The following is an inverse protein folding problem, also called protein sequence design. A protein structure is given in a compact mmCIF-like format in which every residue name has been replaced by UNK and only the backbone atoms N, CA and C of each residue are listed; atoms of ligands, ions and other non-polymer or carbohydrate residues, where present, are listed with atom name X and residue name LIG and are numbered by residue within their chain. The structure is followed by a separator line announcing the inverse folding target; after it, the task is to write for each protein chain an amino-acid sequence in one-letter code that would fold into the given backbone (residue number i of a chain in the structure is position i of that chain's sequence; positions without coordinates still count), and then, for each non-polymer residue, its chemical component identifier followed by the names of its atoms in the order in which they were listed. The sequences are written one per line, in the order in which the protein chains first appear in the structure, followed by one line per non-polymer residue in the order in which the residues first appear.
data_IF_443991894716
#
_entry.id   IF_443991894716
#
_cell.length_a   1.000
_cell.length_b   1.000
_cell.length_c   1.000
_cell.angle_alpha   90.00
_cell.angle_beta   90.00
_cell.angle_gamma   90.00
#
_symmetry.space_group_name_H-M   'P 1'
#
loop_
_entity.id
_entity.type
_entity.pdbx_description
1 polymer ?
#
# COMPACT_ATOMS: atom_id res chain seq x y z
N UNK A 1 -0.78 4.94 -17.34
CA UNK A 1 0.51 4.37 -16.78
C UNK A 1 1.49 3.19 -18.17
N UNK A 2 1.10 2.29 -17.41
CA UNK A 2 1.92 1.00 -18.26
C UNK A 2 0.70 -0.24 -18.47
N UNK A 3 -0.37 0.06 -17.59
CA UNK A 3 -0.89 -1.05 -18.10
C UNK A 3 -1.42 -2.14 -16.97
N UNK A 4 -0.67 -1.71 -15.91
CA UNK A 4 -0.29 -2.76 -14.40
C UNK A 4 -2.15 -3.40 -13.87
N UNK A 5 -2.26 -1.90 -13.45
CA UNK A 5 -4.05 -1.71 -12.74
C UNK A 5 -4.72 -2.45 -13.94
N UNK A 6 -4.91 -2.07 -15.53
CA UNK A 6 -6.04 -2.66 -16.23
C UNK A 6 -5.39 -4.07 -16.41
N UNK A 7 -4.35 -4.57 -15.64
CA UNK A 7 -3.79 -6.34 -16.20
C UNK A 7 -4.85 -6.89 -15.06
N UNK A 8 -4.83 -6.26 -13.55
CA UNK A 8 -4.90 -6.55 -12.13
C UNK A 8 -6.58 -6.62 -12.36
N UNK A 9 -7.13 -5.96 -12.97
CA UNK A 9 -8.82 -5.35 -12.93
C UNK A 9 -9.20 -6.93 -13.84
N UNK A 10 -8.51 -6.94 -15.10
CA UNK A 10 -9.06 -8.34 -15.74
C UNK A 10 -9.01 -9.67 -15.07
N UNK A 11 -7.65 -9.52 -14.26
CA UNK A 11 -7.34 -10.79 -13.61
C UNK A 11 -8.35 -11.30 -12.52
N UNK A 12 -8.30 -10.47 -11.80
CA UNK A 12 -9.93 -10.31 -11.06
C UNK A 12 -11.27 -10.56 -10.85
N UNK A 13 -11.59 -9.98 -12.36
CA UNK A 13 -12.75 -9.86 -13.22
C UNK A 13 -12.97 -10.99 -13.78
N UNK A 14 -12.16 -11.67 -14.41
CA UNK A 14 -12.03 -13.07 -15.23
C UNK A 14 -11.97 -13.87 -13.66
N UNK A 15 -11.72 -14.01 -12.90
CA UNK A 15 -12.11 -14.94 -11.53
C UNK A 15 -13.07 -14.82 -11.56
N UNK A 16 -14.16 -13.62 -11.00
CA UNK A 16 -15.76 -13.79 -10.86
C UNK A 16 -16.35 -14.04 -11.97
N UNK A 17 -15.67 -13.73 -13.38
CA UNK A 17 -16.82 -14.27 -14.14
C UNK A 17 -16.65 -15.89 -14.46
N UNK A 18 -15.07 -16.32 -13.98
CA UNK A 18 -14.97 -18.44 -14.12
C UNK A 18 -16.26 -18.50 -12.68
N UNK A 19 -16.23 -18.08 -11.80
CA UNK A 19 -17.23 -18.29 -10.43
C UNK A 19 -18.96 -18.24 -11.38
N UNK A 20 -19.26 -17.57 -11.72
CA UNK A 20 -20.56 -17.26 -12.20
C UNK A 20 -20.75 -18.28 -12.81
N UNK A 21 -19.88 -18.00 -14.25
CA UNK A 21 -20.08 -19.22 -14.95
C UNK A 21 -19.77 -20.88 -14.36
N UNK A 22 -18.93 -21.08 -13.42
CA UNK A 22 -19.28 -22.76 -13.10
C UNK A 22 -20.22 -22.92 -12.76
N UNK A 23 -21.30 -21.54 -11.55
CA UNK A 23 -22.72 -21.75 -10.96
C UNK A 23 -23.41 -22.16 -11.82
N UNK A 24 -23.27 -21.40 -13.22
CA UNK A 24 -24.60 -21.27 -14.30
C UNK A 24 -24.27 -22.36 -15.17
N UNK A 25 -23.10 -23.21 -15.08
CA UNK A 25 -23.02 -24.77 -16.02
C UNK A 25 -23.02 -25.89 -14.85
N UNK A 26 -23.84 -25.79 -13.74
CA UNK A 26 -24.30 -26.91 -12.97
C UNK A 26 -23.58 -27.06 -11.79
N UNK A 27 -22.83 -26.29 -11.17
CA UNK A 27 -22.69 -26.03 -9.87
C UNK A 27 -21.59 -27.11 -9.21
N UNK A 28 -20.94 -27.74 -9.83
CA UNK A 28 -20.26 -29.20 -9.32
C UNK A 28 -19.25 -28.84 -8.69
N UNK A 29 -19.09 -27.81 -7.73
CA UNK A 29 -18.53 -27.73 -6.46
C UNK A 29 -19.34 -27.28 -5.31
N UNK A 30 -20.77 -26.81 -5.42
CA UNK A 30 -21.90 -26.80 -4.59
C UNK A 30 -21.37 -25.50 -3.94
N UNK A 31 -21.28 -24.43 -5.03
CA UNK A 31 -21.33 -23.09 -4.20
C UNK A 31 -22.40 -22.86 -3.77
N UNK A 32 -22.19 -21.90 -2.72
CA UNK A 32 -23.91 -21.26 -2.18
C UNK A 32 -23.36 -20.14 -2.83
N UNK A 33 -24.15 -19.58 -3.45
CA UNK A 33 -24.41 -17.97 -4.04
C UNK A 33 -24.57 -17.04 -2.79
N UNK A 34 -24.71 -17.07 -1.72
CA UNK A 34 -24.89 -16.24 -0.89
C UNK A 34 -24.16 -16.38 0.01
N UNK A 35 -22.84 -16.95 0.00
CA UNK A 35 -21.57 -16.85 0.71
C UNK A 35 -20.64 -17.06 -0.14
N UNK A 36 -20.27 -16.29 -1.33
CA UNK A 36 -19.62 -15.69 -2.09
C UNK A 36 -18.64 -14.51 -1.80
N UNK A 37 -17.55 -15.02 -1.28
CA UNK A 37 -16.78 -13.52 -0.74
C UNK A 37 -15.77 -12.81 -1.99
N UNK A 38 -15.75 -13.64 -2.87
CA UNK A 38 -14.94 -12.47 -4.04
C UNK A 38 -15.70 -11.29 -4.81
N UNK A 39 -15.70 -10.26 -4.32
CA UNK A 39 -16.27 -9.29 -5.41
C UNK A 39 -16.35 -9.15 -6.60
N UNK A 40 -16.57 -8.14 -7.28
CA UNK A 40 -15.29 -7.43 -8.66
C UNK A 40 -14.90 -6.07 -8.27
N UNK A 41 -14.50 -5.53 -9.82
CA UNK A 41 -13.23 -4.26 -9.21
C UNK A 41 -13.51 -3.78 -10.43
N UNK A 42 -13.25 -2.17 -10.20
CA UNK A 42 -13.20 -1.05 -11.64
C UNK A 42 -12.52 -0.14 -11.06
N UNK A 43 -11.61 0.58 -11.46
CA UNK A 43 -10.69 0.95 -11.14
C UNK A 43 -11.24 2.89 -11.50
N UNK A 44 -12.26 2.79 -10.57
CA UNK A 44 -13.25 3.79 -10.79
C UNK A 44 -14.11 4.39 -9.15
N UNK A 45 -14.20 5.47 -8.91
CA UNK A 45 -14.67 6.41 -7.73
C UNK A 45 -16.38 6.50 -7.85
N UNK A 46 -16.82 4.92 -8.21
CA UNK A 46 -18.19 4.68 -8.43
C UNK A 46 -18.83 4.43 -7.05
N UNK A 47 -19.52 5.16 -6.50
CA UNK A 47 -20.57 4.25 -5.24
C UNK A 47 -21.60 3.72 -5.32
N UNK A 48 -22.11 3.29 -6.98
CA UNK A 48 -23.12 3.22 -7.33
C UNK A 48 -22.75 1.84 -7.48
N UNK A 49 -21.72 1.05 -7.40
CA UNK A 49 -21.62 -0.50 -7.83
C UNK A 49 -21.07 -1.00 -6.35
N UNK A 50 -20.87 -0.36 -5.33
CA UNK A 50 -21.40 -1.06 -4.26
C UNK A 50 -21.74 -2.25 -3.39
N UNK A 51 -23.25 -2.13 -3.72
CA UNK A 51 -23.93 -2.96 -3.75
C UNK A 51 -24.76 -3.34 -4.82
N UNK A 52 -24.73 -4.47 -5.87
CA UNK A 52 -25.32 -4.67 -6.94
C UNK A 52 -26.23 -5.80 -6.69
N UNK A 53 -27.25 -6.68 -7.22
CA UNK A 53 -27.76 -7.75 -7.58
C UNK A 53 -27.34 -8.18 -9.17
N UNK A 54 -26.90 -9.07 -9.60
CA UNK A 54 -26.08 -9.75 -10.65
C UNK A 54 -26.93 -10.78 -11.10
N UNK A 55 -26.75 -11.59 -12.78
CA UNK A 55 -27.52 -12.23 -13.06
C UNK A 55 -28.82 -12.47 -13.17
N UNK A 56 -29.59 -11.26 -12.88
CA UNK A 56 -30.88 -10.39 -13.27
C UNK A 56 -30.65 -11.33 -15.04
N UNK A 57 -32.49 -11.56 -15.23
CA UNK A 57 -32.60 -11.47 -17.05
C UNK A 57 -33.09 -12.51 -17.24
N UNK A 58 -33.03 -14.43 -16.33
CA UNK A 58 -33.68 -14.94 -17.06
C UNK A 58 -32.88 -16.26 -17.24
N UNK A 59 -32.89 -17.12 -17.25
CA UNK A 59 -32.67 -18.70 -17.66
C UNK A 59 -30.83 -18.61 -18.36
N UNK A 60 -31.36 -17.64 -19.38
CA UNK A 60 -29.77 -17.82 -20.13
C UNK A 60 -28.61 -16.82 -19.96
N UNK A 61 -29.08 -16.21 -18.13
CA UNK A 61 -27.91 -15.55 -17.43
C UNK A 61 -27.56 -16.33 -16.40
N UNK A 62 -26.50 -15.49 -15.40
CA UNK A 62 -26.13 -16.53 -14.11
C UNK A 62 -27.20 -16.75 -13.31
N UNK A 63 -27.33 -17.27 -12.17
CA UNK A 63 -28.16 -17.45 -11.05
C UNK A 63 -28.19 -15.75 -10.06
N UNK A 64 -29.48 -15.29 -9.78
CA UNK A 64 -29.43 -14.14 -9.25
C UNK A 64 -28.55 -14.30 -7.87
N UNK A 65 -27.66 -13.37 -7.64
CA UNK A 65 -27.25 -13.13 -6.23
C UNK A 65 -26.70 -11.65 -5.71
N UNK A 66 -26.18 -11.17 -4.84
CA UNK A 66 -25.76 -10.32 -3.97
C UNK A 66 -24.26 -10.13 -4.41
N UNK A 67 -23.63 -9.07 -5.32
CA UNK A 67 -22.64 -8.77 -5.64
C UNK A 67 -22.17 -7.33 -5.27
N UNK A 68 -21.02 -6.60 -5.48
CA UNK A 68 -20.42 -5.31 -5.56
C UNK A 68 -19.12 -5.20 -5.98
N UNK A 69 -18.71 -3.95 -6.21
CA UNK A 69 -17.20 -3.18 -6.81
C UNK A 69 -16.70 -2.77 -5.60
N UNK A 70 -15.45 -3.34 -5.73
CA UNK A 70 -14.18 -2.34 -4.58
C UNK A 70 -13.60 -1.83 -6.26
N UNK A 71 -12.88 -0.91 -5.63
CA UNK A 71 -11.80 -0.07 -6.23
C UNK A 71 -10.29 -1.40 -6.76
N UNK A 72 -9.73 -1.38 -7.44
CA UNK A 72 -8.99 -2.36 -8.55
C UNK A 72 -7.72 -2.48 -7.24
N UNK A 73 -7.36 -1.40 -6.52
CA UNK A 73 -5.88 -1.53 -5.66
C UNK A 73 -6.73 -2.37 -4.52
N UNK A 74 -7.81 -2.26 -3.96
CA UNK A 74 -8.52 -3.16 -2.94
C UNK A 74 -8.31 -4.53 -3.32
N UNK A 75 -8.27 -4.93 -4.56
CA UNK A 75 -8.02 -6.74 -4.78
C UNK A 75 -7.07 -7.15 -4.30
N UNK A 76 -7.34 -8.28 -3.90
CA UNK A 76 -6.40 -9.59 -3.12
C UNK A 76 -5.55 -9.99 -3.99
N UNK A 77 -5.63 -9.60 -5.88
CA UNK A 77 -4.82 -9.69 -6.72
C UNK A 77 -3.87 -8.93 -6.54
N UNK A 78 -3.71 -7.21 -6.17
CA UNK A 78 -2.98 -6.22 -6.30
C UNK A 78 -2.53 -6.69 -4.73
N UNK A 79 -2.57 -7.16 -3.57
CA UNK A 79 -1.99 -7.83 -2.26
C UNK A 79 -0.94 -9.03 -2.89
N UNK A 80 -0.93 -9.46 -3.55
CA UNK A 80 -0.70 -11.11 -4.43
C UNK A 80 0.72 -10.19 -5.43
N UNK A 81 0.10 -9.87 -5.77
CA UNK A 81 0.84 -9.05 -7.22
C UNK A 81 2.61 -8.50 -6.20
N UNK A 82 1.98 -7.49 -5.33
CA UNK A 82 2.91 -6.60 -4.20
C UNK A 82 3.84 -7.31 -3.83
N UNK A 83 3.25 -9.13 -3.27
CA UNK A 83 4.24 -9.72 -2.48
C UNK A 83 4.74 -11.20 -2.89
N UNK A 84 4.57 -11.04 -4.37
CA UNK A 84 5.45 -12.00 -5.10
C UNK A 84 6.41 -12.04 -5.52
N UNK A 85 8.15 -12.78 -5.63
CA UNK A 85 8.91 -12.58 -6.31
C UNK A 85 8.71 -13.08 -7.51
N UNK A 86 8.66 -14.07 -8.26
CA UNK A 86 8.18 -14.41 -9.86
C UNK A 86 6.73 -14.94 -9.91
N UNK A 87 6.47 -14.42 -11.84
CA UNK A 87 5.14 -15.27 -11.79
C UNK A 87 4.85 -16.44 -11.77
N UNK A 88 5.75 -17.12 -11.26
CA UNK A 88 4.99 -18.85 -10.72
C UNK A 88 4.92 -18.50 -9.43
N UNK A 89 5.38 -18.04 -8.48
CA UNK A 89 4.86 -17.37 -7.19
C UNK A 89 3.82 -16.75 -6.97
N UNK A 90 3.19 -15.85 -8.32
CA UNK A 90 1.89 -15.14 -8.34
C UNK A 90 1.23 -16.39 -8.89
N UNK A 91 1.30 -17.02 -9.69
CA UNK A 91 0.25 -18.20 -9.88
C UNK A 91 -0.61 -18.91 -9.26
N UNK A 92 0.48 -19.81 -7.92
CA UNK A 92 0.79 -19.96 -7.05
C UNK A 92 -0.01 -19.27 -6.03
N UNK A 93 -0.15 -17.90 -5.14
CA UNK A 93 -0.86 -16.90 -4.58
C UNK A 93 -2.29 -17.07 -5.09
N UNK A 94 -2.45 -16.67 -6.49
CA UNK A 94 -3.61 -16.62 -6.82
C UNK A 94 -4.63 -17.97 -7.00
N UNK A 95 -4.12 -18.88 -6.83
CA UNK A 95 -4.53 -20.39 -7.08
C UNK A 95 -5.27 -20.61 -5.40
N UNK A 96 -4.71 -19.81 -4.64
CA UNK A 96 -4.87 -20.09 -3.08
C UNK A 96 -6.01 -19.07 -2.52
N UNK A 97 -6.32 -18.39 -3.22
CA UNK A 97 -7.31 -17.16 -2.76
C UNK A 97 -8.69 -17.80 -2.69
N UNK A 98 -9.21 -17.82 -1.85
CA UNK A 98 -10.52 -18.40 -1.38
C UNK A 98 -11.92 -17.23 -1.62
N UNK A 99 -12.62 -17.85 -2.59
CA UNK A 99 -13.45 -17.24 -3.56
C UNK A 99 -14.91 -17.23 -3.10
N UNK A 100 -15.46 -18.88 -2.46
CA UNK A 100 -16.47 -18.82 -1.93
C UNK A 100 -16.46 -19.76 -1.20
N UNK A 101 -17.76 -20.08 -0.32
CA UNK A 101 -18.29 -21.40 0.58
C UNK A 101 -19.35 -22.14 -0.47
N UNK A 102 -19.19 -23.24 0.19
CA UNK A 102 -20.13 -24.73 0.15
C UNK A 102 -21.03 -24.13 0.54
N UNK A 103 -22.71 -25.03 0.91
CA UNK A 103 -23.12 -25.13 2.23
C UNK A 103 -22.69 -25.48 3.18
N UNK A 104 -22.23 -26.21 3.47
CA UNK A 104 -21.26 -26.60 4.50
C UNK A 104 -20.32 -26.11 5.04
N UNK A 105 -19.96 -24.67 4.67
CA UNK A 105 -18.61 -23.64 4.81
C UNK A 105 -17.37 -24.34 4.44
N UNK A 106 -17.40 -25.25 3.10
CA UNK A 106 -15.83 -25.78 2.87
C UNK A 106 -15.59 -24.53 1.99
N UNK A 107 -14.34 -24.15 2.35
CA UNK A 107 -13.64 -22.28 1.03
C UNK A 107 -13.48 -23.71 0.09
N UNK A 108 -13.83 -22.37 -1.20
CA UNK A 108 -13.70 -22.93 -2.53
C UNK A 108 -12.69 -21.71 -2.99
N UNK A 109 -11.83 -22.23 -3.51
CA UNK A 109 -10.61 -21.51 -4.08
C UNK A 109 -10.85 -21.10 -5.72
N UNK A 110 -9.71 -19.83 -6.32
CA UNK A 110 -9.60 -19.75 -7.66
C UNK A 110 -8.63 -21.24 -8.24
N UNK A 111 -8.27 -22.19 -7.31
CA UNK A 111 -7.78 -23.07 -8.19
C UNK A 111 -8.65 -24.49 -8.82
N UNK A 112 -9.29 -24.40 -7.56
CA UNK A 112 -10.38 -25.24 -8.10
C UNK A 112 -11.93 -24.86 -8.75
N UNK A 113 -11.91 -23.45 -9.52
CA UNK A 113 -11.87 -23.35 -10.43
C UNK A 113 -10.98 -22.68 -11.69
N UNK A 114 -10.13 -23.30 -11.79
CA UNK A 114 -8.39 -23.64 -12.43
C UNK A 114 -8.14 -22.50 -13.42
N UNK A 115 -8.49 -21.26 -12.75
CA UNK A 115 -8.78 -19.87 -12.97
C UNK A 115 -7.48 -18.89 -13.01
N UNK A 116 -6.37 -19.66 -12.32
CA UNK A 116 -5.20 -18.71 -11.61
C UNK A 116 -4.16 -19.17 -12.68
N UNK A 117 -4.56 -20.45 -13.60
CA UNK A 117 -3.40 -20.10 -14.68
C UNK A 117 -3.66 -19.07 -15.88
N UNK A 118 -4.77 -18.83 -16.34
CA UNK A 118 -4.95 -17.81 -16.86
C UNK A 118 -5.26 -16.44 -16.39
N UNK A 119 -5.54 -16.42 -14.96
CA UNK A 119 -5.16 -14.70 -14.51
C UNK A 119 -3.40 -14.47 -14.27
N UNK A 120 -2.56 -15.63 -14.43
CA UNK A 120 -1.37 -15.20 -14.22
C UNK A 120 -0.73 -14.64 -15.69
N UNK A 121 -1.50 -15.29 -16.93
CA UNK A 121 -0.98 -14.95 -17.96
C UNK A 121 -1.57 -13.37 -18.47
N UNK A 122 -2.65 -13.22 -17.97
CA UNK A 122 -2.82 -11.41 -17.51
C UNK A 122 -2.17 -11.03 -17.32
N UNK A 123 -1.07 -11.14 -15.81
CA UNK A 123 -0.32 -10.50 -15.07
C UNK A 123 1.20 -11.01 -15.44
N UNK A 124 1.25 -10.90 -16.72
CA UNK A 124 2.85 -11.96 -17.18
C UNK A 124 3.47 -10.55 -17.12
N UNK A 125 2.94 -9.33 -18.41
CA UNK A 125 3.78 -8.04 -18.23
C UNK A 125 3.18 -7.74 -17.48
N UNK A 126 2.64 -7.66 -16.86
CA UNK A 126 2.22 -6.53 -15.71
C UNK A 126 3.11 -6.37 -14.49
N UNK A 127 3.87 -7.70 -14.53
CA UNK A 127 4.20 -8.16 -12.93
C UNK A 127 6.13 -7.48 -12.70
N UNK A 128 6.60 -6.68 -14.09
CA UNK A 128 7.79 -6.66 -14.67
C UNK A 128 7.95 -4.91 -14.30
N UNK A 129 8.41 -4.66 -13.48
CA UNK A 129 9.22 -3.10 -12.55
C UNK A 129 8.86 -2.19 -13.45
N UNK A 130 7.91 -0.75 -13.67
CA UNK A 130 8.26 -0.04 -14.40
C UNK A 130 9.50 1.13 -13.86
N UNK A 131 10.44 1.21 -15.10
CA UNK A 131 11.48 2.35 -14.97
C UNK A 131 11.22 3.91 -15.16
N UNK A 132 11.26 4.90 -14.57
CA UNK A 132 10.81 6.11 -14.87
C UNK A 132 12.03 6.46 -14.21
N UNK A 133 11.96 8.24 -14.35
CA UNK A 133 12.65 9.34 -13.71
C UNK A 133 12.22 10.04 -12.90
N UNK A 134 13.23 10.66 -11.53
CA UNK A 134 12.79 12.04 -11.08
C UNK A 134 13.13 13.31 -12.00
N UNK A 135 12.65 14.62 -11.58
CA UNK A 135 13.09 15.96 -12.11
C UNK A 135 14.31 16.13 -12.64
N UNK A 136 15.60 15.02 -11.56
CA UNK A 136 16.75 15.21 -11.89
C UNK A 136 17.31 14.15 -12.22
N UNK A 137 16.88 13.32 -12.92
CA UNK A 137 17.47 12.30 -13.88
C UNK A 137 17.36 11.21 -13.59
N UNK A 138 17.08 11.10 -11.37
CA UNK A 138 17.60 9.89 -10.95
C UNK A 138 16.53 8.40 -11.57
N UNK A 139 17.14 7.49 -10.93
CA UNK A 139 15.73 5.98 -11.52
C UNK A 139 15.03 5.72 -10.19
N UNK A 140 13.62 5.76 -10.74
CA UNK A 140 12.57 5.34 -9.89
C UNK A 140 11.63 3.96 -10.48
N UNK A 141 11.89 3.10 -9.54
CA UNK A 141 10.72 2.27 -9.68
C UNK A 141 9.29 2.44 -9.62
N UNK A 142 8.44 2.47 -10.34
CA UNK A 142 6.94 2.67 -10.02
C UNK A 142 6.51 1.28 -10.28
N UNK A 143 5.54 0.54 -9.14
CA UNK A 143 4.87 -0.64 -9.35
C UNK A 143 4.32 -1.48 -8.27
N UNK A 144 3.25 -1.53 -8.46
CA UNK A 144 1.94 -2.22 -7.34
C UNK A 144 1.63 -0.87 -6.69
N UNK A 145 0.42 -1.23 -6.01
CA UNK A 145 -0.09 0.13 -5.35
C UNK A 145 -1.37 -0.63 -4.18
N UNK A 146 -1.22 -1.77 -3.57
CA UNK A 146 -2.21 -2.07 -2.53
C UNK A 146 -2.62 -1.03 -1.43
N UNK A 147 -3.91 -1.28 -1.29
CA UNK A 147 -4.22 -0.48 0.11
C UNK A 147 -3.54 -1.06 1.09
N UNK A 148 -3.77 0.24 2.25
CA UNK A 148 -2.24 0.07 3.48
C UNK A 148 -3.57 -0.16 4.81
N UNK A 149 -4.72 -0.11 4.43
CA UNK A 149 -5.36 -0.65 5.67
C UNK A 149 -5.88 -2.34 5.78
N UNK A 150 -6.28 -2.60 4.57
CA UNK A 150 -7.26 -3.79 3.94
C UNK A 150 -5.65 -4.78 4.04
N UNK A 151 -4.69 -4.18 3.31
CA UNK A 151 -3.56 -5.13 2.75
C UNK A 151 -2.24 -4.38 3.52
N UNK A 152 -0.96 -4.56 2.57
CA UNK A 152 0.57 -4.34 3.46
C UNK A 152 0.59 -2.25 3.23
N UNK A 153 0.32 -2.01 1.94
CA UNK A 153 0.31 -0.48 1.50
C UNK A 153 1.79 -0.34 0.99
N UNK A 154 2.15 -1.44 0.15
CA UNK A 154 3.82 -0.93 0.06
C UNK A 154 3.60 -1.27 -1.74
N UNK A 155 5.11 -0.79 -2.39
CA UNK A 155 4.85 -1.04 -3.68
C UNK A 155 5.71 -2.80 -3.72
N UNK A 156 5.76 -2.95 -4.94
CA UNK A 156 5.82 -4.37 -5.05
C UNK A 156 7.35 -4.78 -4.64
N UNK A 157 7.69 -6.26 -3.94
CA UNK A 157 8.78 -6.82 -3.49
C UNK A 157 9.99 -6.61 -4.49
N UNK A 158 9.28 -7.17 -5.95
CA UNK A 158 9.98 -7.75 -6.88
C UNK A 158 10.82 -6.02 -7.32
N UNK A 159 10.32 -4.96 -7.52
CA UNK A 159 10.92 -3.54 -7.41
C UNK A 159 12.05 -3.50 -6.19
N UNK A 160 11.11 -3.36 -4.97
CA UNK A 160 12.52 -3.68 -4.57
C UNK A 160 13.87 -4.53 -4.12
N UNK A 161 13.53 -5.16 -4.48
CA UNK A 161 14.31 -6.15 -5.04
C UNK A 161 15.13 -5.89 -5.74
N UNK A 162 14.74 -5.80 -6.80
CA UNK A 162 15.58 -4.96 -8.16
C UNK A 162 16.21 -3.91 -7.99
N UNK A 163 15.86 -2.54 -7.38
CA UNK A 163 16.31 -1.29 -7.12
C UNK A 163 17.76 -2.54 -6.27
N UNK A 164 17.52 -2.78 -5.10
CA UNK A 164 18.76 -3.19 -4.22
C UNK A 164 19.97 -3.93 -4.69
N UNK A 165 19.65 -4.23 -5.71
CA UNK A 165 20.08 -4.87 -6.57
C UNK A 165 21.15 -4.08 -7.92
N UNK A 166 20.49 -3.41 -8.10
CA UNK A 166 21.23 -2.05 -9.26
C UNK A 166 21.71 -1.08 -8.62
N UNK A 167 21.74 -0.80 -7.13
CA UNK A 167 21.96 0.86 -6.69
C UNK A 167 22.34 0.66 -5.33
N UNK A 168 23.44 1.17 -4.39
CA UNK A 168 23.98 1.04 -3.27
C UNK A 168 23.05 1.25 -2.07
N UNK A 169 21.68 2.27 -2.47
CA UNK A 169 21.03 2.93 -1.71
C UNK A 169 19.66 2.52 -2.47
N UNK A 170 18.42 1.97 -1.97
CA UNK A 170 17.17 1.88 -2.65
C UNK A 170 16.22 2.43 -1.31
N UNK A 171 15.79 3.39 -1.67
CA UNK A 171 14.56 4.08 -1.01
C UNK A 171 13.35 3.64 -1.29
N UNK A 172 12.24 3.60 -0.33
CA UNK A 172 11.37 3.34 -0.34
C UNK A 172 10.55 3.64 0.43
N UNK A 173 9.33 3.23 0.15
CA UNK A 173 7.93 3.94 1.57
C UNK A 173 6.77 3.05 2.12
N UNK A 174 6.12 3.40 2.45
CA UNK A 174 4.67 2.77 2.65
C UNK A 174 3.57 3.63 3.10
N UNK A 175 2.69 3.40 2.78
CA UNK A 175 1.82 4.22 3.14
C UNK A 175 0.94 4.34 4.47
N UNK A 176 0.13 5.57 4.58
CA UNK A 176 -0.25 6.03 6.18
C UNK A 176 1.40 6.13 6.82
N UNK A 177 0.55 6.47 7.96
CA UNK A 177 1.98 6.59 9.52
C UNK A 177 2.38 5.25 10.06
N UNK A 178 3.76 5.23 10.28
CA UNK A 178 4.45 4.06 10.85
C UNK A 178 3.48 2.96 11.74
N UNK A 179 2.58 3.36 12.24
CA UNK A 179 1.80 2.66 13.08
C UNK A 179 0.90 1.78 11.96
N UNK A 180 0.57 2.15 10.47
CA UNK A 180 0.37 0.72 9.61
C UNK A 180 0.99 1.00 8.27
N UNK A 181 2.00 1.75 8.05
CA UNK A 181 2.59 1.25 6.85
C UNK A 181 3.84 0.74 7.22
N UNK A 182 4.52 1.57 8.15
CA UNK A 182 5.88 0.75 8.38
C UNK A 182 5.68 -0.50 9.26
N UNK A 183 4.84 -0.62 10.28
CA UNK A 183 4.47 -1.61 10.68
C UNK A 183 4.35 -2.95 9.79
N UNK A 184 3.53 -2.87 8.67
CA UNK A 184 3.02 -4.14 7.63
C UNK A 184 4.51 -3.94 6.93
N UNK A 185 4.94 -3.30 6.52
CA UNK A 185 6.46 -2.96 5.78
C UNK A 185 7.40 -4.02 6.64
N UNK A 186 7.48 -3.95 7.72
CA UNK A 186 8.68 -4.62 9.02
C UNK A 186 7.82 -5.73 8.99
N UNK A 187 6.57 -6.26 9.22
CA UNK A 187 6.01 -7.40 9.93
C UNK A 187 5.74 -8.32 8.74
N UNK A 188 4.93 -7.78 7.82
CA UNK A 188 4.84 -8.66 6.37
C UNK A 188 5.71 -8.55 5.33
N UNK A 189 5.97 -7.71 4.39
CA UNK A 189 6.57 -7.35 3.35
C UNK A 189 8.16 -7.76 3.82
N UNK A 190 9.29 -7.24 4.68
CA UNK A 190 10.51 -7.53 4.89
C UNK A 190 10.74 -9.37 5.59
N UNK A 191 9.39 -9.54 6.25
CA UNK A 191 9.38 -10.93 6.88
C UNK A 191 9.41 -11.84 5.40
N UNK A 192 8.18 -11.54 4.81
CA UNK A 192 8.06 -12.38 3.52
C UNK A 192 9.20 -12.71 2.36
N UNK A 193 9.78 -11.08 2.17
CA UNK A 193 10.49 -10.91 0.66
C UNK A 193 12.47 -11.46 1.57
N UNK A 194 12.13 -11.72 2.49
CA UNK A 194 13.70 -11.63 3.39
C UNK A 194 14.76 -10.69 3.33
N UNK A 195 14.28 -9.23 2.88
CA UNK A 195 14.65 -7.86 3.46
C UNK A 195 14.70 -7.37 4.32
N UNK A 196 15.97 -6.63 5.10
CA UNK A 196 15.82 -5.54 6.12
C UNK A 196 16.40 -4.34 5.52
N UNK A 197 15.34 -3.42 6.71
CA UNK A 197 15.95 -1.89 6.26
C UNK A 197 17.01 -1.78 6.97
N UNK A 198 18.14 -0.84 6.55
CA UNK A 198 19.06 -0.17 6.94
C UNK A 198 19.08 0.79 8.03
N UNK A 199 18.28 1.60 7.70
CA UNK A 199 17.31 2.72 7.98
C UNK A 199 16.11 2.95 8.09
N UNK A 200 15.28 3.68 8.89
CA UNK A 200 14.18 4.59 8.51
C UNK A 200 14.05 6.22 8.65
N UNK A 201 13.48 6.83 7.52
CA UNK A 201 13.06 8.33 7.67
C UNK A 201 11.34 7.65 8.13
N UNK A 202 11.15 9.08 9.34
CA UNK A 202 9.78 9.17 9.71
C UNK A 202 9.98 11.11 9.16
N UNK A 203 9.03 11.17 8.22
CA UNK A 203 8.26 12.23 7.81
C UNK A 203 7.37 13.06 8.58
N UNK A 204 7.88 14.62 9.26
CA UNK A 204 7.11 15.36 9.48
C UNK A 204 7.12 16.47 9.30
N UNK A 205 5.48 17.24 9.89
CA UNK A 205 5.59 18.86 9.60
C UNK A 205 5.23 19.15 10.76
N UNK A 206 5.78 20.82 10.94
CA UNK A 206 5.23 21.72 12.07
C UNK A 206 3.42 21.74 12.12
N UNK A 207 3.26 21.77 10.79
CA UNK A 207 1.32 21.84 10.45
C UNK A 207 0.96 20.67 10.75
N UNK A 208 1.12 19.68 10.55
CA UNK A 208 0.82 18.34 11.09
C UNK A 208 0.91 18.32 12.96
N UNK A 209 2.14 18.54 13.56
CA UNK A 209 2.02 18.36 14.33
C UNK A 209 1.06 19.48 15.50
N UNK A 210 1.42 20.48 15.01
CA UNK A 210 0.09 21.34 15.29
C UNK A 210 -1.47 21.10 15.20
N UNK A 211 -1.81 20.11 13.86
CA UNK A 211 -2.98 19.16 14.17
C UNK A 211 -3.09 18.34 15.00
N UNK A 212 -2.48 17.58 14.93
CA UNK A 212 -2.57 16.85 16.29
C UNK A 212 -2.05 16.97 17.85
N UNK A 213 -2.10 18.26 18.02
CA UNK A 213 -2.17 19.30 18.84
C UNK A 213 -3.44 20.08 19.26
N UNK A 214 -4.38 19.50 18.49
CA UNK A 214 -5.78 20.10 18.18
C UNK A 214 -6.11 21.20 17.69
N UNK A 215 -5.17 21.74 16.84
CA UNK A 215 -5.10 23.17 16.28
C UNK A 215 -6.12 22.96 14.91
N UNK A 216 -7.18 23.55 14.67
CA UNK A 216 -7.95 23.40 13.63
C UNK A 216 -7.69 23.54 12.06
N UNK A 217 -7.45 22.82 11.09
CA UNK A 217 -7.13 22.94 9.93
C UNK A 217 -6.67 23.99 9.20
N UNK A 218 -8.11 24.68 9.36
CA UNK A 218 -7.40 26.51 8.78
C UNK A 218 -6.88 27.60 9.68
N UNK A 219 -6.23 27.15 10.78
CA UNK A 219 -5.30 27.96 12.05
C UNK A 219 -4.04 27.50 11.97
N UNK A 220 -3.74 26.48 11.06
CA UNK A 220 -2.82 26.32 11.20
C UNK A 220 -1.26 27.07 10.63
N UNK A 221 -1.46 27.78 9.62
CA UNK A 221 -0.34 28.49 9.40
C UNK A 221 0.13 29.50 10.44
N UNK A 222 -0.42 29.61 11.96
CA UNK A 222 -0.13 30.64 12.91
C UNK A 222 0.67 30.14 14.00
N UNK A 223 2.05 30.87 14.31
CA UNK A 223 2.98 29.83 14.91
C UNK A 223 2.10 29.47 16.61
N UNK A 224 2.26 28.03 16.54
CA UNK A 224 2.08 27.93 18.19
C UNK A 224 2.40 26.60 19.36
N UNK A 225 3.53 27.13 19.49
CA UNK A 225 4.23 26.48 20.34
C UNK A 225 3.54 25.08 21.12
N UNK A 226 2.42 25.72 22.32
CA UNK A 226 1.71 24.38 23.11
C UNK A 226 0.83 23.84 22.61
N UNK A 227 0.30 23.92 21.51
CA UNK A 227 -0.17 22.50 20.28
C UNK A 227 0.78 21.93 19.73
N UNK A 228 2.00 22.43 19.42
CA UNK A 228 3.22 21.99 19.07
C UNK A 228 3.73 20.94 20.23
N UNK A 229 3.53 21.10 21.25
CA UNK A 229 4.02 20.16 22.87
C UNK A 229 3.08 18.98 22.32
N UNK A 230 1.91 19.32 22.54
CA UNK A 230 1.06 18.01 22.67
C UNK A 230 0.98 17.02 21.27
N UNK A 231 1.11 17.86 20.61
CA UNK A 231 1.38 17.11 18.96
C UNK A 231 2.67 16.52 18.68
N UNK A 232 3.51 16.60 19.46
CA UNK A 232 5.15 16.18 19.26
C UNK A 232 5.33 14.18 19.70
N UNK A 233 3.60 14.45 20.93
CA UNK A 233 4.14 12.98 21.46
C UNK A 233 3.22 12.35 20.19
N UNK A 234 3.03 12.66 18.99
CA UNK A 234 2.79 11.46 17.90
C UNK A 234 3.76 11.40 17.50
N UNK A 235 4.45 12.11 16.89
CA UNK A 235 5.84 11.93 16.14
C UNK A 235 6.83 11.05 17.15
N UNK A 236 6.97 11.31 18.51
CA UNK A 236 7.53 10.51 19.34
C UNK A 236 7.52 9.00 19.87
N UNK A 237 5.90 8.50 19.66
CA UNK A 237 5.73 7.76 19.64
C UNK A 237 5.69 6.97 18.04
N UNK A 238 6.25 7.34 17.44
CA UNK A 238 6.02 6.77 16.19
C UNK A 238 7.86 6.61 16.05
N UNK A 239 8.43 7.56 16.75
CA UNK A 239 10.13 7.22 16.76
C UNK A 239 10.39 5.91 17.73
N UNK A 240 9.60 5.77 18.77
CA UNK A 240 9.76 4.45 20.11
C UNK A 240 9.39 3.19 19.08
N UNK A 241 8.11 3.76 18.32
CA UNK A 241 7.57 2.34 17.72
C UNK A 241 8.71 1.50 16.89
N UNK A 242 9.64 2.58 16.11
CA UNK A 242 10.88 2.02 14.99
C UNK A 242 12.08 1.63 15.86
N UNK A 243 12.48 2.25 17.02
CA UNK A 243 13.59 1.29 18.35
C UNK A 243 13.25 0.16 18.14
N UNK A 244 11.59 0.03 18.68
CA UNK A 244 11.27 -1.35 18.93
C UNK A 244 11.15 -2.86 18.14
N UNK A 245 11.67 -1.93 17.09
CA UNK A 245 11.92 -3.26 16.19
C UNK A 245 13.65 -2.94 15.70
N UNK A 246 14.04 -2.20 16.50
CA UNK A 246 15.62 -2.38 16.87
C UNK A 246 16.49 -1.80 15.32
N UNK A 247 15.84 -0.65 14.89
CA UNK A 247 16.09 -0.10 13.26
C UNK A 247 16.45 1.61 13.84
N UNK A 248 17.48 1.97 13.45
CA UNK A 248 18.07 3.55 13.68
C UNK A 248 17.17 3.94 12.84
N UNK A 249 16.76 5.46 13.13
CA UNK A 249 15.91 6.40 12.66
C UNK A 249 16.55 7.99 12.20
N UNK A 250 15.79 8.31 11.21
CA UNK A 250 16.30 9.96 11.00
C UNK A 250 14.60 10.26 10.89
N UNK A 251 14.65 11.88 11.26
CA UNK A 251 13.43 12.56 11.27
C UNK A 251 13.62 13.72 10.06
N UNK A 252 12.80 13.76 9.14
CA UNK A 252 12.27 14.45 8.35
C UNK A 252 11.30 15.59 8.60
N UNK A 253 11.88 16.53 9.21
CA UNK A 253 10.75 17.72 9.08
C UNK A 253 10.50 18.61 7.67
N UNK A 254 9.55 18.21 6.36
CA UNK A 254 9.35 18.92 5.88
C UNK A 254 9.16 20.69 5.72
N UNK A 255 9.47 21.60 5.58
CA UNK A 255 9.39 22.52 5.73
C UNK A 255 8.40 23.40 4.77
N UNK A 256 7.56 24.24 5.34
CA UNK A 256 6.95 25.52 4.61
C UNK A 256 6.98 26.64 5.30
N UNK A 257 6.31 27.50 3.97
CA UNK A 257 6.57 29.25 4.55
C UNK A 257 6.57 29.80 5.54
N UNK A 258 5.76 29.17 6.32
CA UNK A 258 4.73 29.92 7.25
C UNK A 258 5.39 29.02 8.84
N UNK A 259 6.34 28.11 8.29
CA UNK A 259 7.25 27.63 9.96
C UNK A 259 8.58 28.30 10.32
N UNK A 260 8.52 28.67 11.47
CA UNK A 260 9.24 29.53 12.11
C UNK A 260 10.52 28.35 12.73
N UNK A 261 11.39 29.14 12.88
CA UNK A 261 12.81 28.45 13.47
C UNK A 261 12.85 28.02 15.13
N UNK A 262 11.69 29.08 15.54
CA UNK A 262 11.45 28.55 16.66
C UNK A 262 10.48 27.46 17.26
N UNK A 263 9.92 26.79 16.49
CA UNK A 263 8.95 25.81 16.20
C UNK A 263 9.91 25.00 15.77
N UNK A 264 10.08 24.97 14.90
CA UNK A 264 11.41 23.76 14.54
C UNK A 264 12.57 23.39 15.56
N UNK A 265 13.10 24.40 16.25
CA UNK A 265 13.82 24.21 17.53
C UNK A 265 12.91 23.47 18.17
N UNK A 266 11.86 23.55 18.75
CA UNK A 266 11.33 23.50 20.13
C UNK A 266 10.78 21.68 19.53
N UNK A 267 10.83 21.49 18.42
CA UNK A 267 10.39 19.98 17.69
C UNK A 267 12.16 18.58 17.93
N UNK A 268 12.96 19.93 17.77
CA UNK A 268 13.95 19.10 18.49
C UNK A 268 14.50 18.60 19.41
N UNK A 269 14.18 20.02 20.59
CA UNK A 269 14.65 19.87 21.69
C UNK A 269 13.74 18.65 22.44
N UNK A 270 12.57 18.77 21.93
CA UNK A 270 11.46 18.04 22.75
C UNK A 270 11.71 16.41 22.69
N UNK A 271 12.40 16.17 21.33
CA UNK A 271 13.09 14.75 20.92
C UNK A 271 14.58 14.52 21.03
N UNK A 272 15.04 15.57 21.85
CA UNK A 272 16.85 15.59 22.29
C UNK A 272 16.87 13.49 22.76
N UNK A 273 15.97 13.62 23.73
CA UNK A 273 15.87 12.51 24.30
C UNK A 273 16.23 10.83 23.94
N UNK A 274 15.73 10.92 22.64
CA UNK A 274 14.67 10.04 21.74
C UNK A 274 16.77 9.55 21.01
N UNK A 275 17.43 10.35 21.03
CA UNK A 275 18.51 9.82 20.30
C UNK A 275 18.38 9.53 18.95
N UNK A 276 17.32 10.59 18.51
CA UNK A 276 17.64 10.51 16.72
C UNK A 276 18.04 12.45 16.16
N UNK A 277 18.25 12.29 15.12
CA UNK A 277 18.73 13.11 14.15
C UNK A 277 17.37 13.53 13.63
N UNK A 278 16.92 14.96 13.92
CA UNK A 278 16.03 15.92 13.28
C UNK A 278 16.33 16.58 12.09
N UNK A 279 16.24 16.39 10.73
CA UNK A 279 16.50 17.33 10.01
C UNK A 279 15.53 18.24 8.96
N UNK A 280 15.59 19.24 8.82
CA UNK A 280 14.63 20.27 8.09
C UNK A 280 15.10 19.95 6.70
N UNK A 281 13.74 19.33 6.17
CA UNK A 281 14.09 19.47 4.31
C UNK A 281 13.28 20.14 3.47
N UNK A 282 13.44 20.81 2.83
CA UNK A 282 13.34 21.64 1.31
C UNK A 282 13.58 21.42 0.43
N UNK A 283 13.05 19.73 -0.14
CA UNK A 283 13.15 19.35 -1.32
C UNK A 283 12.55 19.79 -2.77
N UNK A 284 10.98 20.18 -2.02
CA UNK A 284 10.13 20.50 -2.60
C UNK A 284 10.44 22.29 -3.23
N UNK A 285 11.03 22.60 -2.32
CA UNK A 285 11.15 24.31 -3.16
C UNK A 285 12.57 24.10 -3.84
N UNK A 286 13.78 23.20 -3.25
CA UNK A 286 14.93 23.13 -3.66
C UNK A 286 15.85 21.85 -4.12
N UNK A 287 15.10 21.10 -4.52
CA UNK A 287 15.29 19.68 -5.36
C UNK A 287 16.01 18.80 -4.35
N UNK A 288 17.06 18.09 -5.09
CA UNK A 288 17.74 17.27 -4.32
C UNK A 288 18.48 18.27 -3.22
N UNK A 289 19.34 19.19 -3.66
CA UNK A 289 19.94 20.19 -2.68
C UNK A 289 19.24 20.36 -1.01
N UNK A 290 18.12 20.32 -1.28
CA UNK A 290 17.28 20.83 -0.02
C UNK A 290 17.14 19.48 0.49
N UNK A 291 17.66 18.23 0.29
CA UNK A 291 17.41 17.05 1.00
C UNK A 291 19.00 16.70 1.18
N UNK A 292 20.43 17.38 0.94
CA UNK A 292 21.50 16.83 0.79
C UNK A 292 21.83 16.31 2.85
N UNK A 293 21.40 17.07 3.52
CA UNK A 293 21.79 17.08 5.12
C UNK A 293 20.79 15.89 5.25
N UNK A 294 19.59 15.83 4.68
CA UNK A 294 18.84 14.28 5.22
C UNK A 294 19.50 13.15 4.73
N UNK A 295 20.11 13.21 3.14
CA UNK A 295 20.73 12.06 2.74
C UNK A 295 22.21 11.87 3.68
N UNK A 296 22.86 12.57 4.14
CA UNK A 296 23.67 12.91 4.91
C UNK A 296 23.53 11.97 6.56
N UNK A 297 22.67 12.18 7.33
CA UNK A 297 22.23 11.98 8.16
C UNK A 297 21.14 10.18 7.73
N UNK A 298 21.52 9.75 6.50
CA UNK A 298 20.66 8.53 6.59
C UNK A 298 21.91 7.12 6.53
N UNK A 299 23.20 8.20 5.30
CA UNK A 299 24.36 7.05 5.09
C UNK A 299 25.08 7.46 6.79
#
# INVERSE_FOLDING_TARGET
FTGDFHAIELAHNLLAALLDNHIHHGNQLAIDPRRIVWRRVVDMNDRALRNVIVGLGGTNNSMPHEAGYDITVASEVMAAFCLSESLSELKERLGRMIVAYTRDRKPITAADLKAHGAMAVLLKDAIKPNLVQTLEGNAALIHGGPFANIAHGCNSVLATKLAMRLSEYTVTEAGFGADLGAEKFLNIKCRKAGIKPNAVVIVATVRALKLHGGVPIKELGKPNVEALDKGVENLKKHIENIHRFGLPVVVAINHFSGDTAEEIQFIKDKCAYLSVKIITADHWARGGAGAEELARAVV
#
